data_IF_716053705376
#
_entry.id   IF_716053705376
#
_cell.length_a   1.000
_cell.length_b   1.000
_cell.length_c   1.000
_cell.angle_alpha   90.00
_cell.angle_beta   90.00
_cell.angle_gamma   90.00
#
_symmetry.space_group_name_H-M   'P 1'
#
loop_
_entity.id
_entity.type
_entity.pdbx_description
1 polymer ?
#
# COMPACT_ATOMS: atom_id res chain seq x y z
N UNK A 1 13.03 49.12 -6.90
CA UNK A 1 11.78 48.38 -6.92
C UNK A 1 12.41 47.65 -7.51
N UNK A 2 13.06 47.53 -9.10
CA UNK A 2 13.34 46.60 -10.22
C UNK A 2 14.01 45.32 -9.97
N UNK A 3 15.09 45.50 -8.95
CA UNK A 3 15.80 44.85 -8.12
C UNK A 3 15.29 43.71 -7.31
N UNK A 4 14.14 44.34 -6.31
CA UNK A 4 13.37 43.30 -5.79
C UNK A 4 12.77 42.04 -6.64
N UNK A 5 12.12 42.39 -7.70
CA UNK A 5 11.29 42.13 -9.15
C UNK A 5 11.54 40.79 -9.41
N UNK A 6 13.07 41.09 -9.64
CA UNK A 6 14.22 39.98 -10.36
C UNK A 6 14.60 39.10 -9.45
N UNK A 7 14.89 39.32 -8.28
CA UNK A 7 15.10 38.31 -6.92
C UNK A 7 13.90 37.77 -6.89
N UNK A 8 12.53 38.01 -6.63
CA UNK A 8 11.70 37.64 -6.44
C UNK A 8 11.16 36.80 -7.37
N UNK A 9 10.91 37.32 -8.75
CA UNK A 9 11.00 36.05 -9.84
C UNK A 9 12.01 34.92 -10.20
N UNK A 10 13.50 35.08 -9.64
CA UNK A 10 14.61 33.98 -9.71
C UNK A 10 14.50 33.19 -8.60
N UNK A 11 13.43 33.31 -7.67
CA UNK A 11 13.21 32.57 -6.15
C UNK A 11 12.30 31.96 -6.46
N UNK A 12 11.36 32.33 -7.27
CA UNK A 12 10.44 31.44 -7.66
C UNK A 12 10.59 30.45 -8.92
N UNK A 13 11.47 30.53 -9.50
CA UNK A 13 12.24 29.80 -10.59
C UNK A 13 12.48 28.71 -10.55
N UNK A 14 13.54 29.12 -9.32
CA UNK A 14 14.06 27.99 -8.54
C UNK A 14 13.79 27.37 -7.70
N UNK A 15 12.36 27.49 -7.12
CA UNK A 15 10.95 26.55 -6.44
C UNK A 15 10.93 25.58 -7.32
N UNK A 16 9.99 26.23 -8.49
CA UNK A 16 9.02 25.41 -9.25
C UNK A 16 10.29 24.17 -10.31
N UNK A 17 11.42 24.54 -10.56
CA UNK A 17 12.67 23.75 -11.00
C UNK A 17 13.10 22.71 -10.03
N UNK A 18 12.96 23.18 -8.60
CA UNK A 18 13.12 22.16 -7.44
C UNK A 18 11.88 21.40 -7.51
N UNK A 19 10.63 21.51 -7.24
CA UNK A 19 9.41 20.53 -7.43
C UNK A 19 9.34 19.88 -8.27
N UNK A 20 9.55 20.75 -9.42
CA UNK A 20 9.72 19.73 -10.58
C UNK A 20 10.69 18.61 -10.56
N UNK A 21 11.69 18.88 -10.06
CA UNK A 21 13.14 17.96 -9.85
C UNK A 21 12.47 16.58 -9.54
N UNK A 22 12.41 16.89 -7.93
CA UNK A 22 11.60 16.17 -7.24
C UNK A 22 10.53 15.38 -7.37
N UNK A 23 9.81 15.72 -8.18
CA UNK A 23 8.72 15.14 -8.85
C UNK A 23 9.02 13.96 -9.74
N UNK A 24 10.13 14.30 -10.75
CA UNK A 24 10.76 13.60 -12.01
C UNK A 24 11.67 12.21 -11.16
N UNK A 25 12.27 12.88 -9.72
CA UNK A 25 13.03 11.63 -9.18
C UNK A 25 12.18 10.89 -8.24
N UNK A 26 10.91 11.45 -7.30
CA UNK A 26 9.79 10.36 -7.64
C UNK A 26 9.57 9.46 -8.27
N UNK A 27 8.94 9.88 -9.91
CA UNK A 27 8.68 9.30 -10.59
C UNK A 27 9.76 8.13 -11.08
N UNK A 28 10.89 8.68 -11.24
CA UNK A 28 12.23 7.40 -11.81
C UNK A 28 11.94 6.53 -10.96
N UNK A 29 12.17 6.79 -9.52
CA UNK A 29 12.37 5.81 -8.73
C UNK A 29 11.50 4.71 -8.68
N UNK A 30 10.07 5.36 -8.33
CA UNK A 30 8.55 4.26 -8.46
C UNK A 30 8.76 3.68 -10.42
N UNK A 31 8.87 4.40 -11.18
CA UNK A 31 9.57 3.08 -12.25
C UNK A 31 10.58 2.11 -12.11
N UNK A 32 11.58 2.72 -11.80
CA UNK A 32 12.56 1.44 -11.14
C UNK A 32 12.28 0.70 -10.38
N UNK A 33 11.49 0.90 -9.21
CA UNK A 33 10.84 -0.31 -8.33
C UNK A 33 10.04 -0.60 -9.00
N UNK A 34 9.02 -0.70 -9.80
CA UNK A 34 8.01 -1.03 -10.49
C UNK A 34 9.05 -2.20 -11.90
N UNK A 35 9.49 -1.68 -12.54
CA UNK A 35 10.66 -2.80 -13.33
C UNK A 35 10.84 -3.92 -12.50
N UNK A 36 11.89 -4.01 -11.79
CA UNK A 36 12.72 -4.40 -10.39
C UNK A 36 11.63 -5.61 -9.71
N UNK A 37 10.16 -5.08 -9.30
CA UNK A 37 9.60 -5.37 -8.75
C UNK A 37 8.71 -6.90 -10.06
N UNK A 38 8.74 -6.31 -11.19
CA UNK A 38 7.82 -6.69 -12.07
C UNK A 38 9.08 -8.22 -12.85
N UNK A 39 10.19 -7.68 -12.87
CA UNK A 39 11.76 -8.47 -12.85
C UNK A 39 11.89 -9.93 -12.37
N UNK A 40 11.27 -9.34 -10.90
CA UNK A 40 11.41 -10.51 -10.07
C UNK A 40 10.19 -11.41 -9.83
N UNK A 41 8.87 -10.52 -10.43
CA UNK A 41 7.98 -12.06 -10.34
C UNK A 41 8.26 -12.69 -11.29
N UNK A 42 8.79 -12.23 -12.70
CA UNK A 42 9.02 -13.58 -14.02
C UNK A 42 10.20 -14.29 -13.58
N UNK A 43 11.11 -14.14 -12.24
CA UNK A 43 12.19 -14.54 -12.12
C UNK A 43 11.74 -15.91 -11.42
N UNK A 44 11.76 -15.30 -10.11
CA UNK A 44 10.95 -16.58 -9.54
C UNK A 44 9.64 -17.86 -9.43
N UNK A 45 9.99 -18.52 -9.42
CA UNK A 45 8.36 -19.47 -9.39
C UNK A 45 8.06 -19.69 -7.79
N UNK A 46 8.50 -19.02 -6.88
CA UNK A 46 8.11 -19.21 -5.40
C UNK A 46 7.26 -17.72 -4.95
N UNK A 47 5.92 -17.84 -4.73
CA UNK A 47 5.16 -16.66 -4.14
C UNK A 47 5.53 -15.87 -3.18
N UNK A 48 6.54 -16.68 -2.23
CA UNK A 48 6.76 -16.34 -0.90
C UNK A 48 7.77 -15.22 -1.09
N UNK A 49 8.65 -15.40 -1.87
CA UNK A 49 9.99 -15.14 -2.32
C UNK A 49 9.76 -13.63 -3.12
N UNK A 50 8.36 -13.61 -3.67
CA UNK A 50 7.74 -13.07 -4.73
C UNK A 50 7.13 -12.00 -4.08
N UNK A 51 6.22 -12.11 -3.07
CA UNK A 51 5.50 -11.01 -1.51
C UNK A 51 6.45 -10.90 -0.79
N UNK A 52 7.38 -11.42 -0.19
CA UNK A 52 8.71 -10.83 0.70
C UNK A 52 9.34 -9.84 -0.07
N UNK A 53 9.73 -9.73 -1.25
CA UNK A 53 11.07 -8.83 -1.81
C UNK A 53 10.06 -7.98 -2.54
N UNK A 54 8.76 -7.95 -3.05
CA UNK A 54 7.70 -7.18 -3.46
C UNK A 54 7.11 -6.14 -2.09
N UNK A 55 6.84 -6.31 -1.55
CA UNK A 55 6.37 -5.89 -0.44
C UNK A 55 7.36 -4.90 0.61
N UNK A 56 8.60 -5.58 0.87
CA UNK A 56 9.84 -4.56 1.07
C UNK A 56 9.82 -3.87 -0.05
N UNK A 57 10.12 -4.19 -1.16
CA UNK A 57 9.97 -2.22 -2.18
C UNK A 57 9.68 -1.23 -1.87
N UNK A 58 8.08 -2.02 -1.95
CA UNK A 58 6.34 -1.26 -1.87
C UNK A 58 6.79 -0.77 -0.84
N UNK A 59 7.39 -0.83 0.56
CA UNK A 59 7.44 -0.55 2.20
C UNK A 59 8.70 1.08 1.67
N UNK A 60 9.55 0.25 1.40
CA UNK A 60 10.60 1.39 0.75
C UNK A 60 10.32 2.36 0.41
N UNK A 61 9.38 2.31 -0.72
CA UNK A 61 8.73 3.28 -1.78
C UNK A 61 8.09 3.99 -1.60
N UNK A 62 7.05 3.75 -0.42
CA UNK A 62 6.03 4.58 0.16
C UNK A 62 5.88 4.57 1.26
N UNK A 63 7.43 4.68 1.85
CA UNK A 63 7.70 5.14 3.25
C UNK A 63 6.84 4.83 3.98
N UNK A 64 6.51 3.25 3.89
CA UNK A 64 5.40 3.23 4.83
C UNK A 64 5.77 1.97 5.68
N UNK A 65 4.95 2.11 6.64
CA UNK A 65 6.01 1.04 8.07
C UNK A 65 5.32 0.01 7.83
N UNK A 66 4.68 -0.79 7.20
CA UNK A 66 3.92 -2.28 7.40
C UNK A 66 3.21 -2.27 5.29
N UNK A 67 3.36 -3.16 5.00
CA UNK A 67 2.59 -3.92 3.79
C UNK A 67 2.39 -5.11 3.98
N UNK A 68 1.35 -5.81 3.94
CA UNK A 68 0.98 -6.97 4.06
C UNK A 68 -0.77 -7.39 3.27
N UNK A 69 -0.60 -9.00 2.27
CA UNK A 69 -1.14 -9.13 1.93
C UNK A 69 -1.95 -10.02 2.59
N UNK A 70 -3.91 -9.71 2.49
CA UNK A 70 -5.20 -10.19 2.82
C UNK A 70 -5.55 -10.99 1.71
N UNK A 71 -5.38 -12.29 1.83
CA UNK A 71 -6.63 -13.16 1.16
C UNK A 71 -7.20 -13.61 1.73
N UNK A 72 -8.45 -13.69 0.49
CA UNK A 72 -10.02 -13.40 0.39
C UNK A 72 -10.12 -15.09 0.63
N UNK A 73 -11.09 -15.80 1.85
CA UNK A 73 -11.39 -16.97 1.44
C UNK A 73 -12.74 -17.59 0.84
N UNK A 74 -13.47 -18.42 0.38
CA UNK A 74 -14.80 -18.34 -0.12
C UNK A 74 -16.00 -17.95 0.23
N UNK A 75 -16.21 -17.13 1.52
CA UNK A 75 -17.25 -16.94 2.04
C UNK A 75 -16.88 -14.70 2.30
N UNK A 76 -16.06 -14.40 1.44
CA UNK A 76 -15.56 -13.12 1.39
C UNK A 76 -14.31 -12.44 2.72
N UNK A 77 -14.80 -13.30 3.81
CA UNK A 77 -13.84 -13.21 4.92
C UNK A 77 -12.13 -13.72 4.45
N UNK A 78 -11.49 -13.32 5.34
CA UNK A 78 -10.12 -13.26 4.74
C UNK A 78 -9.16 -13.65 6.09
N UNK A 79 -7.55 -13.15 5.66
CA UNK A 79 -6.59 -13.61 6.84
C UNK A 79 -5.24 -12.86 5.84
N UNK A 80 -4.39 -12.24 6.84
CA UNK A 80 -3.49 -11.35 6.60
C UNK A 80 -2.36 -12.82 6.57
N UNK A 81 -1.80 -12.99 5.12
CA UNK A 81 -0.91 -13.89 5.01
C UNK A 81 0.74 -13.78 5.67
N UNK A 82 0.95 -13.75 6.89
CA UNK A 82 2.36 -13.78 7.60
C UNK A 82 3.25 -14.16 7.05
N UNK A 83 3.24 -14.83 6.21
CA UNK A 83 4.47 -14.83 5.09
C UNK A 83 4.87 -13.86 4.11
N UNK A 84 3.56 -13.34 3.89
CA UNK A 84 3.19 -12.67 2.57
C UNK A 84 3.62 -10.88 3.58
N UNK A 85 4.08 -10.79 4.46
CA UNK A 85 4.10 -9.46 5.61
C UNK A 85 5.84 -8.82 5.40
N UNK A 86 5.66 -7.53 5.38
CA UNK A 86 6.67 -6.52 5.59
C UNK A 86 6.64 -5.62 6.11
N UNK A 87 7.24 -5.48 7.38
CA UNK A 87 7.09 -4.28 8.52
C UNK A 87 8.46 -4.20 8.62
N UNK A 88 8.98 -2.29 9.08
CA UNK A 88 9.95 -1.70 9.40
C UNK A 88 10.08 -2.71 10.50
N UNK A 89 11.73 -2.17 10.74
CA UNK A 89 12.62 -3.21 12.55
C UNK A 89 11.79 -2.48 13.44
N UNK A 90 10.74 -1.34 13.95
CA UNK A 90 10.30 -0.69 14.73
C UNK A 90 8.80 -1.60 15.38
N UNK A 91 8.29 -1.41 14.02
CA UNK A 91 6.90 -2.46 13.97
C UNK A 91 6.70 -3.68 14.63
N UNK A 92 7.95 -4.84 13.98
CA UNK A 92 8.17 -5.91 13.64
C UNK A 92 7.62 -6.37 15.13
N UNK A 93 7.85 -5.38 16.38
CA UNK A 93 8.16 -6.09 17.95
C UNK A 93 6.61 -5.72 18.56
N UNK A 94 5.83 -4.86 17.84
CA UNK A 94 4.39 -4.73 18.61
C UNK A 94 3.65 -5.69 17.65
N UNK A 95 3.78 -6.18 16.38
CA UNK A 95 3.13 -7.65 15.97
C UNK A 95 3.18 -8.43 16.15
N UNK A 96 4.92 -8.85 16.47
CA UNK A 96 5.11 -10.46 17.01
C UNK A 96 4.06 -10.84 18.13
N UNK A 97 3.51 -9.75 18.68
CA UNK A 97 2.97 -10.66 20.15
C UNK A 97 1.07 -10.59 20.07
N UNK A 98 1.07 -10.36 18.55
CA UNK A 98 -0.71 -10.33 18.31
C UNK A 98 -0.59 -11.81 17.27
N UNK A 99 -0.59 -12.79 17.90
CA UNK A 99 -0.74 -13.85 16.93
C UNK A 99 -2.14 -13.60 16.73
N UNK A 100 -2.30 -14.15 15.59
CA UNK A 100 -3.23 -14.94 14.84
C UNK A 100 -4.07 -13.38 14.81
N UNK A 101 -4.09 -12.07 14.20
CA UNK A 101 -5.29 -11.10 14.03
C UNK A 101 -6.42 -12.05 12.70
N UNK A 102 -7.37 -12.35 13.46
CA UNK A 102 -8.30 -12.72 12.53
C UNK A 102 -8.76 -11.15 12.53
N UNK A 103 -8.87 -10.69 11.19
CA UNK A 103 -9.33 -9.02 10.71
C UNK A 103 -11.03 -9.64 10.34
N UNK A 104 -11.86 -9.31 11.13
CA UNK A 104 -13.34 -9.93 11.07
C UNK A 104 -13.79 -8.66 10.44
N UNK A 105 -13.46 -8.16 9.20
CA UNK A 105 -14.39 -7.19 8.20
C UNK A 105 -15.77 -7.74 8.08
N UNK A 106 -16.70 -7.57 8.61
CA UNK A 106 -18.34 -7.92 8.11
C UNK A 106 -18.72 -6.67 6.92
N UNK A 107 -18.03 -6.01 6.70
CA UNK A 107 -18.36 -5.31 5.10
C UNK A 107 -17.90 -6.01 4.34
N UNK A 108 -16.65 -6.40 4.14
CA UNK A 108 -16.01 -6.96 2.96
C UNK A 108 -16.63 -8.51 2.44
N UNK A 109 -16.73 -9.07 4.05
CA UNK A 109 -17.87 -10.61 3.66
C UNK A 109 -19.24 -10.08 3.41
N UNK A 110 -20.10 -9.43 3.57
CA UNK A 110 -21.52 -8.79 3.46
C UNK A 110 -21.50 -7.97 1.96
N UNK A 111 -20.44 -7.11 1.60
CA UNK A 111 -20.50 -6.33 0.06
C UNK A 111 -19.75 -7.82 -0.49
N UNK A 112 -19.31 -8.89 -0.41
CA UNK A 112 -18.16 -9.75 -1.42
C UNK A 112 -17.44 -9.41 -2.42
N UNK A 113 -16.35 -8.55 -1.11
CA UNK A 113 -15.48 -7.66 -1.70
C UNK A 113 -15.40 -6.21 -1.63
N UNK A 114 -16.58 -5.60 -1.30
CA UNK A 114 -17.37 -4.20 -1.85
C UNK A 114 -16.78 -3.92 -2.80
N UNK A 115 -16.07 -2.65 -2.98
CA UNK A 115 -15.25 -2.15 -4.11
C UNK A 115 -13.99 -2.57 -5.19
N UNK A 116 -13.31 -3.14 -4.10
CA UNK A 116 -12.07 -3.93 -4.62
C UNK A 116 -12.27 -4.91 -5.31
N UNK A 117 -13.82 -5.56 -5.67
CA UNK A 117 -14.24 -6.75 -7.03
C UNK A 117 -13.86 -5.73 -8.14
N UNK A 118 -14.14 -4.79 -8.38
CA UNK A 118 -14.04 -3.70 -9.55
C UNK A 118 -12.69 -3.04 -9.56
N UNK A 119 -11.84 -3.73 -8.78
CA UNK A 119 -10.48 -2.98 -9.30
C UNK A 119 -10.40 -1.69 -9.05
N UNK A 120 -10.99 -1.42 -7.96
CA UNK A 120 -10.78 0.11 -7.61
C UNK A 120 -9.58 -0.23 -6.60
N UNK A 121 -8.67 0.44 -6.24
CA UNK A 121 -8.19 1.07 -5.15
C UNK A 121 -8.59 2.20 -3.90
N UNK A 122 -8.46 1.85 -2.83
CA UNK A 122 -8.48 3.34 -1.61
C UNK A 122 -7.35 3.44 -1.05
N UNK A 123 -7.30 4.82 -0.45
CA UNK A 123 -6.07 5.33 -0.07
C UNK A 123 -7.17 6.07 1.26
N UNK A 124 -6.70 6.34 2.45
CA UNK A 124 -6.71 7.27 3.66
C UNK A 124 -5.58 7.66 4.38
N UNK A 125 -5.67 8.86 4.31
CA UNK A 125 -4.46 9.51 4.98
C UNK A 125 -4.66 9.66 6.76
N UNK A 126 -5.92 10.02 6.54
CA UNK A 126 -6.38 9.81 8.73
C UNK A 126 -7.46 9.21 8.61
N UNK A 127 -7.48 7.80 9.16
CA UNK A 127 -8.58 7.30 9.89
C UNK A 127 -9.19 8.03 10.58
N UNK A 128 -9.33 9.00 11.37
CA UNK A 128 -10.15 9.78 11.96
C UNK A 128 -10.75 10.64 10.92
N UNK A 129 -10.97 10.69 9.97
CA UNK A 129 -11.17 12.18 9.10
C UNK A 129 -11.75 10.97 8.18
N UNK A 130 -11.54 9.99 7.99
CA UNK A 130 -12.13 9.25 6.93
C UNK A 130 -13.84 8.41 6.63
N UNK A 131 -14.41 9.05 7.91
CA UNK A 131 -16.00 8.66 8.27
C UNK A 131 -15.69 6.75 8.16
N UNK A 132 -15.50 6.34 8.49
CA UNK A 132 -15.50 4.90 8.75
C UNK A 132 -16.45 4.69 10.17
N UNK A 133 -17.22 3.39 9.97
CA UNK A 133 -17.94 3.28 10.96
C UNK A 133 -17.45 2.91 12.38
N UNK A 134 -17.73 2.92 13.41
CA UNK A 134 -16.89 3.17 14.53
C UNK A 134 -16.52 1.37 14.70
N UNK A 135 -17.10 0.32 14.27
CA UNK A 135 -16.75 -1.28 14.47
C UNK A 135 -15.25 -1.14 13.24
N UNK A 136 -15.17 -0.47 12.61
CA UNK A 136 -14.04 -0.74 11.70
C UNK A 136 -13.02 0.43 11.57
N UNK A 137 -13.59 1.67 12.39
CA UNK A 137 -12.28 2.49 13.38
C UNK A 137 -11.71 1.74 13.82
N UNK A 138 -12.54 1.25 15.08
CA UNK A 138 -11.79 0.18 16.38
C UNK A 138 -10.74 -0.84 15.83
N UNK A 139 -11.23 -1.56 14.77
CA UNK A 139 -10.13 -2.51 14.21
C UNK A 139 -9.09 -1.77 13.48
N UNK A 140 -8.95 -0.54 12.74
CA UNK A 140 -7.42 -0.11 12.40
C UNK A 140 -7.24 0.16 13.21
N UNK A 141 -7.51 1.05 14.71
CA UNK A 141 -6.90 1.36 15.77
C UNK A 141 -6.31 0.93 16.75
N UNK A 142 -7.15 -0.31 16.94
CA UNK A 142 -6.55 -2.11 17.23
C UNK A 142 -4.61 -2.11 16.59
N UNK A 143 -5.06 -2.87 15.59
CA UNK A 143 -3.58 -2.36 14.48
C UNK A 143 -3.02 -1.33 14.78
N UNK A 144 -3.22 0.14 15.71
CA UNK A 144 -2.33 1.37 15.23
C UNK A 144 -1.99 1.77 14.03
N UNK A 145 -3.39 1.72 12.95
CA UNK A 145 -3.51 2.39 11.65
C UNK A 145 -3.57 3.46 11.88
N UNK A 146 -2.92 4.32 11.49
CA UNK A 146 -3.31 6.11 11.40
C UNK A 146 -3.68 6.37 9.68
N UNK A 147 -3.20 5.57 8.73
CA UNK A 147 -3.09 5.97 7.28
C UNK A 147 -2.97 4.91 6.64
N UNK A 148 -3.44 4.73 5.67
CA UNK A 148 -3.50 3.17 4.91
C UNK A 148 -4.10 3.25 3.36
N UNK A 149 -3.38 2.38 2.54
CA UNK A 149 -3.80 2.23 1.10
C UNK A 149 -4.13 0.86 0.85
N UNK A 150 -4.84 0.78 -0.22
CA UNK A 150 -5.80 -0.87 -0.27
C UNK A 150 -5.80 -0.90 -1.95
N UNK A 151 -4.49 -1.56 -2.61
CA UNK A 151 -5.08 -2.18 -3.95
C UNK A 151 -5.20 -3.51 -4.02
N UNK A 152 -6.39 -4.01 -4.74
CA UNK A 152 -6.86 -5.53 -5.11
C UNK A 152 -5.79 -6.27 -5.95
N UNK A 153 -5.62 -7.03 -5.30
CA UNK A 153 -4.71 -8.36 -6.41
C UNK A 153 -5.61 -9.53 -7.05
N UNK A 154 -5.81 -9.54 -7.96
CA UNK A 154 -6.35 -10.72 -8.95
C UNK A 154 -5.40 -11.87 -9.43
N UNK A 155 -5.79 -13.34 -9.08
CA UNK A 155 -5.73 -14.19 -9.91
C UNK A 155 -6.43 -14.53 -11.00
N UNK A 156 -5.92 -14.34 -11.80
CA UNK A 156 -6.42 -15.20 -13.62
C UNK A 156 -6.62 -16.49 -12.96
N UNK A 157 -8.04 -16.91 -13.26
CA UNK A 157 -8.25 -18.26 -12.88
C UNK A 157 -8.30 -18.16 -14.79
N UNK A 158 -7.33 -19.03 -15.48
CA UNK A 158 -7.68 -19.87 -16.52
C UNK A 158 -8.85 -20.38 -16.48
N UNK A 159 -9.88 -19.92 -16.39
CA UNK A 159 -10.95 -20.76 -16.80
C UNK A 159 -11.25 -21.38 -18.39
N UNK A 160 -11.64 -22.58 -18.68
CA UNK A 160 -10.94 -23.26 -19.23
C UNK A 160 -11.67 -22.82 -20.35
N UNK A 161 -10.51 -23.22 -21.35
CA UNK A 161 -11.13 -23.29 -22.87
C UNK A 161 -10.31 -24.78 -23.10
N UNK A 162 -11.31 -25.89 -23.22
CA UNK A 162 -11.27 -26.95 -23.74
C UNK A 162 -9.99 -28.44 -24.14
#
# INVERSE_FOLDING_TARGET
MEEHYLNTSNINWESELQEHNDLLQLTTQAQQVFFDVAAQIRASVDLETIFQTTNRKVCELLQAERVAVYRFNSDWNGEFIHDYEFTTSEWKSLFKLSGTTIWDDTYLQQTQGGRYRNNETFAVDDISQAGHTPCHFEILDQFHIKAYAIAPIFTNKNSGVC
#
